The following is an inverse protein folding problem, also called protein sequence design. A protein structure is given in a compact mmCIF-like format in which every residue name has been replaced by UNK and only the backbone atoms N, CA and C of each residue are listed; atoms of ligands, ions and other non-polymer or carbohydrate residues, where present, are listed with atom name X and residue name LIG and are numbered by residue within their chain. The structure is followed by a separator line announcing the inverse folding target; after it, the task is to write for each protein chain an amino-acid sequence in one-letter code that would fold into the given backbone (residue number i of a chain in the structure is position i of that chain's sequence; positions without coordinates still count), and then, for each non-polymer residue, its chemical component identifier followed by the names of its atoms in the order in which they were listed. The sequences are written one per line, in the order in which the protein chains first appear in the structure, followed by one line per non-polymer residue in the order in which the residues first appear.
data_IF_505925365496
#
_entry.id   IF_505925365496
#
_cell.length_a   1.000
_cell.length_b   1.000
_cell.length_c   1.000
_cell.angle_alpha   90.00
_cell.angle_beta   90.00
_cell.angle_gamma   90.00
#
_symmetry.space_group_name_H-M   'P 1'
#
loop_
_entity.id
_entity.type
_entity.pdbx_description
1 polymer ?
#
# COMPACT_ATOMS: atom_id res chain seq x y z
N UNK A 1 84.64 19.11 -0.79
CA UNK A 1 83.96 17.38 -0.95
C UNK A 1 82.48 17.87 -0.82
N UNK A 2 82.22 17.58 -1.54
CA UNK A 2 80.67 17.16 -2.19
C UNK A 2 79.63 17.43 -1.38
N UNK A 3 78.33 17.25 -1.25
CA UNK A 3 77.00 17.00 -0.83
C UNK A 3 76.43 16.38 -2.04
N UNK A 4 76.64 15.14 -1.42
CA UNK A 4 75.68 13.99 -2.04
C UNK A 4 73.93 14.15 -1.93
N UNK A 5 73.41 14.27 -3.38
CA UNK A 5 72.19 14.35 -3.67
C UNK A 5 71.41 13.19 -3.76
N UNK A 6 70.67 12.99 -2.50
CA UNK A 6 69.62 12.15 -2.95
C UNK A 6 68.68 12.42 -3.14
N UNK A 7 68.62 11.78 -4.43
CA UNK A 7 66.80 11.94 -5.46
C UNK A 7 65.80 10.73 -4.48
N UNK A 8 65.09 11.54 -4.05
CA UNK A 8 63.79 10.04 -3.57
C UNK A 8 62.95 10.40 -4.89
N UNK A 9 63.42 8.87 -5.15
CA UNK A 9 61.75 8.43 -6.44
C UNK A 9 60.95 8.19 -6.09
N UNK A 10 59.62 9.23 -5.94
CA UNK A 10 58.66 8.75 -5.52
C UNK A 10 58.04 8.02 -6.51
N UNK A 11 57.38 6.47 -6.41
CA UNK A 11 56.60 6.02 -7.24
C UNK A 11 54.96 6.14 -6.81
N UNK A 12 54.50 6.36 -7.89
CA UNK A 12 53.64 7.20 -8.25
C UNK A 12 52.80 6.02 -8.55
N UNK A 13 51.71 5.04 -7.58
CA UNK A 13 51.09 3.56 -7.73
C UNK A 13 50.18 4.13 -8.42
N UNK A 14 50.06 3.51 -10.01
CA UNK A 14 49.60 3.67 -11.34
C UNK A 14 48.62 2.90 -10.83
N UNK A 15 47.22 3.30 -10.74
CA UNK A 15 46.00 2.77 -10.59
C UNK A 15 45.42 1.73 -11.45
N UNK A 16 45.69 0.40 -11.00
CA UNK A 16 45.27 -0.58 -11.90
C UNK A 16 44.17 -0.36 -12.97
N UNK A 17 43.99 0.00 -13.55
CA UNK A 17 42.92 0.47 -14.85
C UNK A 17 42.18 -1.63 -15.01
N UNK A 18 41.27 -1.72 -14.62
CA UNK A 18 40.13 -2.77 -14.88
C UNK A 18 39.78 -3.01 -16.71
N UNK A 19 39.18 -3.98 -16.54
CA UNK A 19 39.26 -4.26 -18.09
C UNK A 19 38.02 -2.96 -18.94
N UNK A 20 38.63 -2.34 -19.89
CA UNK A 20 37.53 -1.62 -20.46
C UNK A 20 36.57 -2.40 -21.04
N UNK A 21 35.65 -1.05 -20.56
CA UNK A 21 33.86 -1.23 -21.01
C UNK A 21 33.91 -1.34 -22.60
N UNK A 22 33.07 -2.32 -22.62
CA UNK A 22 32.40 -2.86 -24.11
C UNK A 22 31.38 -1.62 -24.23
N UNK A 23 30.85 -0.84 -23.83
CA UNK A 23 29.97 0.19 -24.14
C UNK A 23 30.47 1.72 -23.56
N UNK A 24 29.97 2.92 -24.60
CA UNK A 24 30.43 3.93 -24.69
C UNK A 24 29.07 4.76 -23.55
N UNK A 25 29.67 5.89 -23.25
CA UNK A 25 28.66 6.59 -22.75
C UNK A 25 27.45 7.07 -23.70
N UNK A 26 27.48 7.28 -25.10
CA UNK A 26 26.27 7.37 -25.78
C UNK A 26 25.83 6.15 -25.91
N UNK A 27 26.32 5.27 -25.79
CA UNK A 27 25.03 3.57 -25.74
C UNK A 27 24.42 3.76 -24.69
N UNK A 28 25.10 3.47 -23.63
CA UNK A 28 24.39 3.79 -22.06
C UNK A 28 23.10 4.52 -21.87
N UNK A 29 23.27 6.03 -22.42
CA UNK A 29 22.05 6.79 -22.81
C UNK A 29 21.44 6.92 -23.65
N UNK A 30 21.71 5.53 -25.14
CA UNK A 30 20.45 4.68 -25.49
C UNK A 30 19.87 3.92 -24.72
N UNK A 31 20.61 2.72 -23.84
CA UNK A 31 19.71 1.53 -23.22
C UNK A 31 18.85 2.32 -21.96
N UNK A 32 19.85 3.99 -21.46
CA UNK A 32 18.42 4.62 -20.45
C UNK A 32 17.12 4.94 -21.48
N UNK A 33 17.31 5.49 -22.32
CA UNK A 33 16.20 5.94 -23.12
C UNK A 33 15.11 4.33 -23.22
N UNK A 34 15.65 3.55 -23.75
CA UNK A 34 15.26 2.16 -24.22
C UNK A 34 14.11 1.95 -22.81
N UNK A 35 15.10 2.08 -21.54
CA UNK A 35 14.39 1.64 -20.40
C UNK A 35 13.47 2.69 -19.50
N UNK A 36 13.74 3.87 -20.04
CA UNK A 36 12.53 5.08 -19.64
C UNK A 36 10.81 4.33 -20.75
N UNK A 37 11.03 4.38 -22.14
CA UNK A 37 10.53 3.96 -22.65
C UNK A 37 9.49 2.75 -22.30
N UNK A 38 10.18 2.22 -21.62
CA UNK A 38 9.19 0.93 -21.62
C UNK A 38 9.89 0.28 -20.17
N UNK A 39 9.60 0.59 -18.71
CA UNK A 39 10.27 0.52 -17.57
C UNK A 39 9.39 -1.45 -17.09
N UNK A 40 8.34 -1.78 -18.25
CA UNK A 40 8.40 -3.43 -17.52
C UNK A 40 9.04 -4.00 -18.57
N UNK A 41 10.05 -3.56 -19.53
CA UNK A 41 10.84 -4.62 -20.57
C UNK A 41 11.82 -5.48 -19.22
N UNK A 42 12.59 -6.30 -19.70
CA UNK A 42 12.80 -7.87 -19.31
C UNK A 42 14.58 -7.24 -19.92
N UNK A 43 15.29 -7.45 -19.34
CA UNK A 43 16.87 -7.01 -19.21
C UNK A 43 16.79 -7.93 -20.83
N UNK A 44 16.76 -8.77 -21.27
CA UNK A 44 16.99 -9.97 -22.75
C UNK A 44 15.77 -9.08 -23.36
N UNK A 45 14.90 -8.50 -23.74
CA UNK A 45 13.87 -7.25 -24.61
C UNK A 45 14.59 -5.85 -24.78
N UNK A 46 15.37 -5.28 -23.28
CA UNK A 46 16.15 -4.53 -23.88
C UNK A 46 17.41 -4.36 -24.38
N UNK A 47 17.92 -5.65 -24.14
CA UNK A 47 19.47 -6.22 -25.12
C UNK A 47 19.28 -6.34 -26.39
N UNK A 48 17.89 -6.65 -27.26
CA UNK A 48 17.62 -6.62 -28.36
C UNK A 48 17.33 -5.56 -28.91
N UNK A 49 16.24 -5.19 -28.38
CA UNK A 49 16.42 -3.63 -28.34
C UNK A 49 18.00 -2.78 -29.05
N UNK A 50 18.55 -3.37 -27.86
CA UNK A 50 20.09 -2.20 -27.96
C UNK A 50 20.42 -3.17 -29.23
N UNK A 51 20.55 -3.60 -29.30
CA UNK A 51 21.21 -4.57 -30.41
C UNK A 51 20.94 -4.34 -32.01
N UNK A 52 19.86 -3.57 -32.32
CA UNK A 52 19.00 -3.22 -33.20
C UNK A 52 19.81 -1.56 -33.72
N UNK A 53 20.17 -1.21 -32.24
CA UNK A 53 21.39 -0.03 -32.49
C UNK A 53 22.43 -0.08 -32.58
N UNK A 54 23.12 -1.65 -33.22
CA UNK A 54 24.64 -1.93 -33.18
C UNK A 54 25.25 -2.24 -31.79
N UNK A 55 24.79 -2.05 -30.98
CA UNK A 55 25.39 -2.87 -29.65
C UNK A 55 25.09 -4.26 -28.71
N UNK A 56 25.90 -5.23 -29.53
CA UNK A 56 25.67 -6.53 -29.05
C UNK A 56 26.53 -6.95 -27.68
N UNK A 57 25.72 -7.01 -26.89
CA UNK A 57 26.63 -7.19 -25.33
C UNK A 57 25.36 -8.47 -24.80
N UNK A 58 26.01 -9.02 -23.54
CA UNK A 58 24.71 -10.23 -22.85
C UNK A 58 24.11 -9.44 -21.87
N UNK A 59 22.76 -10.31 -21.39
CA UNK A 59 21.86 -9.85 -20.69
C UNK A 59 22.78 -9.37 -19.24
N UNK A 60 23.68 -9.72 -18.94
CA UNK A 60 24.49 -9.30 -17.65
C UNK A 60 24.95 -7.93 -17.93
N UNK A 61 25.49 -7.48 -18.90
CA UNK A 61 26.45 -6.33 -18.94
C UNK A 61 24.91 -5.30 -18.97
N UNK A 62 23.97 -5.45 -19.61
CA UNK A 62 22.52 -4.27 -19.75
C UNK A 62 22.31 -4.23 -18.37
N UNK A 63 21.85 -5.07 -17.58
CA UNK A 63 21.54 -5.05 -16.13
C UNK A 63 22.70 -4.28 -15.07
N UNK A 64 24.41 -4.56 -15.14
CA UNK A 64 25.39 -3.78 -15.02
C UNK A 64 25.50 -2.16 -15.01
N UNK A 65 24.91 -2.13 -16.54
CA UNK A 65 25.00 -0.60 -16.63
C UNK A 65 23.36 -0.32 -16.45
N UNK A 66 22.37 -0.40 -16.01
CA UNK A 66 20.96 0.29 -15.45
C UNK A 66 21.77 0.30 -13.94
N UNK A 67 22.45 -0.69 -13.79
CA UNK A 67 22.72 -0.59 -11.83
C UNK A 67 23.63 0.57 -11.79
N UNK A 68 25.21 0.65 -12.63
CA UNK A 68 25.38 1.84 -12.79
C UNK A 68 25.12 3.21 -13.16
N UNK A 69 23.82 3.49 -13.94
CA UNK A 69 22.80 4.43 -14.23
C UNK A 69 21.65 4.81 -12.63
N UNK A 70 21.99 3.97 -11.61
CA UNK A 70 21.24 4.28 -10.73
C UNK A 70 19.95 3.22 -10.47
N UNK A 71 19.38 2.53 -11.56
CA UNK A 71 18.51 1.44 -11.85
C UNK A 71 18.21 0.53 -10.80
N UNK A 72 17.25 -0.07 -9.78
CA UNK A 72 17.15 -1.17 -9.44
C UNK A 72 16.12 -2.08 -9.99
N UNK A 73 15.98 -3.50 -10.14
CA UNK A 73 15.06 -4.17 -10.51
C UNK A 73 14.34 -4.36 -9.25
N UNK A 74 13.10 -3.79 -8.96
CA UNK A 74 12.14 -3.87 -8.11
C UNK A 74 10.73 -4.73 -8.14
N UNK A 75 9.90 -5.33 -7.46
CA UNK A 75 8.44 -5.62 -7.82
C UNK A 75 7.91 -4.50 -8.06
N UNK A 76 6.81 -4.45 -8.81
CA UNK A 76 6.18 -3.11 -8.82
C UNK A 76 5.24 -2.79 -8.01
N UNK A 77 5.07 -1.87 -7.63
CA UNK A 77 3.53 -1.56 -6.69
C UNK A 77 2.46 -1.73 -6.95
N UNK A 78 1.43 -2.82 -6.74
CA UNK A 78 0.18 -2.70 -6.81
C UNK A 78 -0.76 -1.57 -6.37
N UNK A 79 -1.36 -0.72 -6.96
CA UNK A 79 -2.05 0.54 -6.72
C UNK A 79 -3.38 0.71 -7.86
N UNK A 80 -4.42 1.68 -7.19
CA UNK A 80 -5.54 1.46 -7.78
C UNK A 80 -5.42 2.91 -9.29
N UNK A 81 -6.02 2.19 -10.12
CA UNK A 81 -5.50 3.01 -11.88
C UNK A 81 -6.32 4.42 -11.53
N UNK A 82 -5.70 5.62 -11.78
CA UNK A 82 -5.65 6.76 -11.90
C UNK A 82 -5.76 7.57 -13.31
N UNK A 83 -7.28 7.69 -13.09
CA UNK A 83 -7.35 8.49 -14.34
C UNK A 83 -7.13 10.07 -14.61
N UNK A 84 -7.06 10.94 -15.32
CA UNK A 84 -6.66 12.48 -14.70
C UNK A 84 -7.99 13.34 -14.42
N UNK A 85 -8.89 13.15 -14.04
CA UNK A 85 -9.95 12.99 -13.54
C UNK A 85 -9.88 13.00 -12.02
N UNK A 86 -9.37 11.52 -11.43
CA UNK A 86 -9.50 11.09 -10.21
C UNK A 86 -8.09 11.78 -9.27
N UNK A 87 -7.05 12.21 -10.08
CA UNK A 87 -6.27 13.00 -10.19
C UNK A 87 -6.40 14.85 -9.47
N UNK A 88 -7.21 15.22 -10.41
CA UNK A 88 -7.56 16.41 -10.08
C UNK A 88 -8.48 16.45 -8.39
N UNK A 89 -9.30 15.43 -8.59
CA UNK A 89 -10.57 15.47 -7.68
C UNK A 89 -9.66 15.13 -6.21
N UNK A 90 -8.79 14.15 -6.26
CA UNK A 90 -7.24 14.10 -4.97
C UNK A 90 -7.03 15.04 -4.88
N UNK A 91 -6.23 15.86 -5.92
CA UNK A 91 -5.56 17.27 -5.11
C UNK A 91 -6.21 18.29 -4.72
N UNK A 92 -7.36 18.66 -5.47
CA UNK A 92 -8.29 19.11 -4.87
C UNK A 92 -9.11 19.35 -3.57
N UNK A 93 -8.82 18.17 -3.29
CA UNK A 93 -9.76 17.73 -1.81
C UNK A 93 -8.26 17.37 -0.72
N UNK A 94 -7.31 17.54 -1.29
CA UNK A 94 -6.41 17.31 -0.54
C UNK A 94 -5.89 18.70 -0.01
N UNK A 95 -5.58 19.92 -0.98
CA UNK A 95 -5.60 21.02 -0.67
C UNK A 95 -6.69 21.84 0.15
N UNK A 96 -7.64 21.62 0.07
CA UNK A 96 -8.84 21.83 0.81
C UNK A 96 -8.94 21.50 2.38
N UNK A 97 -7.97 19.91 2.46
CA UNK A 97 -8.21 20.00 3.61
C UNK A 97 -6.04 19.61 4.28
N UNK A 98 -5.42 21.05 3.22
CA UNK A 98 -4.06 20.76 3.90
C UNK A 98 -3.78 21.32 5.37
N UNK A 99 -4.72 22.26 5.65
CA UNK A 99 -4.93 23.23 6.94
C UNK A 99 -5.20 22.74 8.10
N UNK A 100 -5.76 21.26 7.63
CA UNK A 100 -6.21 20.52 8.99
C UNK A 100 -5.44 20.09 10.00
N UNK A 101 -5.28 20.15 11.03
CA UNK A 101 -4.65 19.80 12.62
C UNK A 101 -5.27 18.16 12.72
N UNK A 102 -4.04 17.86 14.07
CA UNK A 102 -4.44 16.68 13.64
C UNK A 102 -5.76 16.70 14.65
N UNK A 103 -6.16 17.18 15.50
CA UNK A 103 -7.63 17.53 16.44
C UNK A 103 -8.52 17.76 15.11
N UNK A 104 -8.35 18.02 14.00
CA UNK A 104 -9.36 18.26 12.88
C UNK A 104 -10.05 16.72 12.67
N UNK A 105 -8.54 16.23 12.60
CA UNK A 105 -8.92 14.75 11.65
C UNK A 105 -9.52 13.97 13.38
N UNK A 106 -9.25 14.48 14.27
CA UNK A 106 -9.45 13.26 15.62
C UNK A 106 -11.11 13.29 15.96
N UNK A 107 -11.90 14.52 15.05
CA UNK A 107 -13.37 14.35 14.65
C UNK A 107 -13.98 13.15 13.83
N UNK A 108 -13.24 12.99 12.85
CA UNK A 108 -13.34 12.11 12.19
C UNK A 108 -13.43 10.77 12.05
N UNK A 109 -14.54 10.02 11.76
CA UNK A 109 -15.16 8.12 11.85
C UNK A 109 -14.78 7.49 10.16
N UNK A 110 -13.37 6.92 10.46
CA UNK A 110 -13.29 6.34 8.68
C UNK A 110 -14.04 4.91 9.29
N UNK A 111 -14.40 4.67 7.70
CA UNK A 111 -15.10 3.33 7.90
C UNK A 111 -15.15 2.79 6.61
N UNK A 112 -14.95 1.48 6.21
CA UNK A 112 -14.47 0.39 5.27
C UNK A 112 -15.18 -0.85 5.27
N UNK A 113 -15.25 -1.48 4.49
CA UNK A 113 -15.29 -3.33 4.23
C UNK A 113 -14.07 -3.52 3.55
N UNK A 114 -13.64 -4.66 4.36
CA UNK A 114 -12.58 -5.70 4.18
C UNK A 114 -12.82 -7.16 4.17
N UNK A 115 -12.06 -8.02 3.38
CA UNK A 115 -12.59 -9.08 2.51
C UNK A 115 -11.14 -10.00 3.60
N UNK A 116 -11.20 -10.89 4.62
CA UNK A 116 -10.03 -11.63 5.17
C UNK A 116 -10.48 -13.20 4.69
N UNK A 117 -9.30 -13.67 4.19
CA UNK A 117 -9.47 -15.42 3.58
C UNK A 117 -8.63 -16.17 4.14
N UNK A 118 -8.92 -17.26 4.78
CA UNK A 118 -8.29 -18.11 5.42
C UNK A 118 -7.10 -18.78 4.67
N UNK A 119 -6.14 -19.05 4.75
CA UNK A 119 -4.60 -19.22 4.44
C UNK A 119 -4.01 -18.30 3.13
N UNK A 120 -4.39 -17.00 3.05
CA UNK A 120 -3.70 -15.79 2.30
C UNK A 120 -2.80 -15.30 3.33
N UNK A 121 -1.56 -16.15 3.49
CA UNK A 121 -0.61 -15.21 4.06
C UNK A 121 -0.08 -14.09 3.97
N UNK A 122 1.22 -13.72 4.58
CA UNK A 122 1.34 -12.49 4.36
C UNK A 122 1.94 -11.96 3.21
N UNK A 123 1.82 -10.62 2.33
CA UNK A 123 2.55 -10.71 0.78
C UNK A 123 3.84 -11.14 0.52
N UNK A 124 4.76 -11.24 1.70
CA UNK A 124 5.83 -11.85 1.72
C UNK A 124 6.07 -12.93 1.46
N UNK A 125 4.71 -13.93 1.08
CA UNK A 125 4.82 -15.97 0.70
C UNK A 125 5.61 -16.51 1.59
N UNK A 126 5.36 -17.54 1.50
CA UNK A 126 5.69 -19.01 2.61
C UNK A 126 7.01 -19.33 1.88
N UNK A 127 8.12 -19.55 2.92
CA UNK A 127 9.20 -20.06 2.44
C UNK A 127 9.61 -20.65 3.09
N UNK A 128 10.15 -22.11 2.36
CA UNK A 128 10.27 -23.50 2.78
C UNK A 128 11.49 -23.45 2.59
N UNK A 129 12.56 -24.52 3.49
CA UNK A 129 13.56 -25.12 3.63
C UNK A 129 13.65 -26.10 2.85
N UNK A 130 13.93 -26.16 1.32
CA UNK A 130 14.11 -27.70 0.55
C UNK A 130 15.25 -27.63 0.06
N UNK A 131 15.31 -28.69 -0.78
CA UNK A 131 16.90 -29.52 -1.40
C UNK A 131 15.45 -29.61 -3.02
N UNK A 132 16.35 -28.78 -3.87
CA UNK A 132 15.77 -29.05 -5.19
C UNK A 132 14.84 -30.45 -5.91
N UNK A 133 15.55 -31.20 -5.48
CA UNK A 133 14.76 -32.68 -5.65
C UNK A 133 13.10 -32.53 -4.59
N UNK A 134 13.13 -31.48 -3.72
CA UNK A 134 12.11 -31.90 -2.77
C UNK A 134 11.14 -30.51 -2.87
N UNK A 135 11.57 -30.10 -3.79
CA UNK A 135 10.27 -28.73 -4.32
C UNK A 135 9.05 -29.57 -4.52
N UNK A 136 8.38 -30.51 -4.64
CA UNK A 136 6.91 -30.77 -5.31
C UNK A 136 6.84 -31.51 -3.93
N UNK A 137 7.60 -32.09 -2.77
CA UNK A 137 7.12 -33.20 -1.78
C UNK A 137 5.98 -32.39 -0.67
N UNK A 138 4.97 -32.49 -0.22
CA UNK A 138 3.78 -32.47 0.25
C UNK A 138 4.43 -30.99 1.46
N UNK A 139 5.49 -31.38 2.31
CA UNK A 139 5.82 -30.75 3.20
C UNK A 139 6.46 -29.04 2.92
N UNK A 140 6.92 -29.27 1.74
CA UNK A 140 7.74 -28.11 1.11
C UNK A 140 6.23 -27.12 0.04
N UNK A 141 5.62 -28.22 -0.02
CA UNK A 141 4.40 -26.93 -1.32
C UNK A 141 3.21 -26.31 0.12
N UNK A 142 3.03 -24.70 -0.25
CA UNK A 142 2.02 -24.08 0.14
C UNK A 142 0.58 -24.43 -0.60
N UNK A 143 -0.52 -25.23 0.22
CA UNK A 143 -1.65 -25.84 -0.24
C UNK A 143 -2.47 -24.09 -0.67
N UNK A 144 -3.00 -24.30 -1.86
CA UNK A 144 -4.04 -23.40 -2.55
C UNK A 144 -5.29 -23.97 -2.28
N UNK A 145 -6.47 -23.66 -2.43
CA UNK A 145 -7.77 -23.69 -2.58
C UNK A 145 -8.08 -22.52 -3.88
N UNK A 146 -9.02 -22.96 -4.75
CA UNK A 146 -9.34 -21.88 -5.67
C UNK A 146 -10.39 -21.24 -5.28
N UNK A 147 -10.96 -21.51 -4.19
CA UNK A 147 -12.01 -20.56 -3.47
C UNK A 147 -11.52 -20.25 -1.98
N UNK A 148 -10.96 -20.03 -1.52
CA UNK A 148 -10.59 -19.89 -0.36
C UNK A 148 -11.96 -19.30 0.44
N UNK A 149 -12.02 -19.97 1.66
CA UNK A 149 -13.19 -19.27 2.71
C UNK A 149 -12.30 -18.08 3.02
N UNK A 150 -13.60 -17.06 3.13
CA UNK A 150 -13.65 -15.84 3.74
C UNK A 150 -14.55 -15.21 4.29
N UNK A 151 -14.26 -13.91 4.83
CA UNK A 151 -15.77 -13.37 5.78
C UNK A 151 -15.24 -11.81 4.85
N UNK A 152 -16.30 -11.28 5.13
CA UNK A 152 -16.14 -9.83 4.52
C UNK A 152 -16.96 -9.40 5.79
N UNK A 153 -15.83 -8.23 6.34
CA UNK A 153 -16.24 -7.52 7.34
C UNK A 153 -16.77 -5.94 6.92
N UNK A 154 -17.19 -5.16 8.20
CA UNK A 154 -17.22 -3.89 8.06
C UNK A 154 -16.72 -3.34 9.44
N UNK A 155 -15.87 -2.39 9.72
CA UNK A 155 -15.76 -1.42 10.45
C UNK A 155 -15.50 -0.51 10.73
N UNK A 156 -15.55 0.48 11.91
CA UNK A 156 -15.14 1.79 11.85
C UNK A 156 -13.86 2.28 12.98
N UNK A 157 -13.20 3.11 12.41
CA UNK A 157 -12.27 3.60 13.40
C UNK A 157 -12.00 5.24 13.73
N UNK A 158 -11.38 5.96 14.65
CA UNK A 158 -11.16 7.33 14.81
C UNK A 158 -9.88 7.30 15.83
N UNK A 159 -8.95 8.22 16.01
CA UNK A 159 -8.21 9.04 16.27
C UNK A 159 -8.47 7.99 17.96
N UNK A 160 -9.43 8.09 18.68
CA UNK A 160 -9.78 7.58 19.63
C UNK A 160 -10.18 5.93 20.39
N UNK A 161 -9.38 5.28 19.05
CA UNK A 161 -9.73 4.09 18.99
C UNK A 161 -10.67 3.08 17.97
N UNK A 162 -10.66 1.77 17.68
CA UNK A 162 -11.65 1.28 17.01
C UNK A 162 -12.83 1.24 17.54
N UNK A 163 -13.60 1.81 16.72
CA UNK A 163 -15.47 1.70 17.12
C UNK A 163 -15.58 -0.04 16.50
N UNK A 164 -16.61 0.00 16.82
CA UNK A 164 -17.60 -1.35 16.79
C UNK A 164 -17.37 -1.96 15.52
N UNK A 165 -17.69 -3.38 15.04
CA UNK A 165 -17.44 -3.95 14.04
C UNK A 165 -18.11 -5.43 13.56
N UNK A 166 -18.68 -5.38 12.23
CA UNK A 166 -19.72 -6.77 11.67
C UNK A 166 -19.00 -7.82 10.95
N UNK A 167 -19.37 -8.91 10.82
CA UNK A 167 -19.15 -9.90 10.06
C UNK A 167 -20.41 -10.22 9.04
N UNK A 168 -20.61 -9.51 7.63
CA UNK A 168 -20.85 -9.57 6.69
C UNK A 168 -21.20 -10.55 6.27
N UNK A 169 -22.75 -11.10 6.05
CA UNK A 169 -23.17 -12.49 5.43
C UNK A 169 -23.32 -12.56 4.31
N UNK A 170 -23.66 -10.94 3.76
CA UNK A 170 -24.75 -10.88 2.54
C UNK A 170 -23.77 -10.02 1.36
N UNK A 171 -24.18 -9.21 0.28
CA UNK A 171 -24.59 -8.62 -0.10
C UNK A 171 -24.43 -6.94 0.05
N UNK A 172 -23.89 -6.24 0.30
CA UNK A 172 -23.93 -5.17 1.03
C UNK A 172 -24.52 -4.26 0.16
N UNK A 173 -26.20 -3.68 0.22
CA UNK A 173 -27.17 -2.84 -0.78
C UNK A 173 -27.34 -1.46 0.46
N UNK A 174 -28.02 -0.70 -0.21
CA UNK A 174 -28.01 0.31 0.75
C UNK A 174 -29.02 0.07 2.11
N UNK A 175 -30.11 -1.12 2.12
CA UNK A 175 -30.49 -1.16 3.48
C UNK A 175 -29.09 -1.82 4.44
N UNK A 176 -28.88 -2.90 3.77
CA UNK A 176 -27.59 -3.57 4.50
C UNK A 176 -26.95 -2.69 5.19
N UNK A 177 -26.62 -1.30 4.44
CA UNK A 177 -25.81 -0.69 4.86
C UNK A 177 -26.15 0.32 5.95
N UNK A 178 -27.46 0.62 5.88
CA UNK A 178 -27.92 1.23 6.59
C UNK A 178 -28.55 0.35 8.21
N UNK A 179 -28.78 -1.06 7.71
CA UNK A 179 -28.40 -1.58 9.26
C UNK A 179 -27.22 -1.64 9.87
N UNK A 180 -26.56 -2.11 9.32
CA UNK A 180 -24.80 -2.19 9.62
C UNK A 180 -24.63 -0.14 10.46
N UNK A 181 -25.24 0.34 10.15
CA UNK A 181 -24.33 1.81 10.71
C UNK A 181 -25.25 2.21 11.81
N UNK A 182 -26.72 1.96 11.46
CA UNK A 182 -27.30 1.93 13.05
C UNK A 182 -27.37 0.68 13.88
N UNK A 183 -26.28 -0.22 13.81
CA UNK A 183 -26.54 -1.57 14.88
C UNK A 183 -24.90 -1.50 15.24
N UNK A 184 -23.66 -0.67 14.57
CA UNK A 184 -22.49 -0.72 14.89
C UNK A 184 -21.72 0.95 14.69
N UNK A 185 -22.34 1.68 13.64
CA UNK A 185 -21.61 3.10 13.72
C UNK A 185 -22.31 3.98 14.67
N UNK A 186 -23.51 4.10 14.57
CA UNK A 186 -24.12 4.97 15.79
C UNK A 186 -24.09 4.35 17.27
N UNK A 187 -23.50 2.93 17.74
CA UNK A 187 -23.11 2.39 19.09
C UNK A 187 -21.74 3.21 18.99
N UNK A 188 -21.02 3.04 18.07
CA UNK A 188 -19.22 3.36 17.91
C UNK A 188 -19.14 4.93 18.46
N UNK A 189 -20.34 5.69 17.67
CA UNK A 189 -19.95 7.03 18.03
C UNK A 189 -20.75 7.25 19.60
N UNK A 190 -21.83 6.95 19.93
CA UNK A 190 -21.88 7.07 21.16
C UNK A 190 -20.87 7.41 22.02
N UNK A 191 -20.53 5.53 22.25
CA UNK A 191 -18.90 5.67 23.16
C UNK A 191 -17.99 6.23 23.02
N UNK A 192 -17.75 6.97 22.03
CA UNK A 192 -16.09 7.14 21.42
C UNK A 192 -15.98 8.94 21.80
N UNK A 193 -17.37 9.38 21.02
CA UNK A 193 -17.78 11.19 21.16
C UNK A 193 -19.04 11.18 22.07
N UNK A 194 -19.61 10.97 22.37
CA UNK A 194 -21.27 11.23 23.10
C UNK A 194 -21.99 12.06 22.11
N UNK A 195 -22.12 13.26 22.54
CA UNK A 195 -22.57 14.00 21.97
C UNK A 195 -21.62 15.68 21.12
N UNK A 196 -20.30 14.98 21.06
CA UNK A 196 -19.47 15.42 20.11
C UNK A 196 -19.93 15.50 18.91
N UNK A 197 -19.60 16.60 17.65
CA UNK A 197 -19.63 16.78 16.42
C UNK A 197 -18.30 16.11 15.44
N UNK A 198 -19.19 14.65 14.58
CA UNK A 198 -18.59 14.04 14.44
C UNK A 198 -18.53 14.43 12.84
N UNK A 199 -17.23 13.83 12.03
CA UNK A 199 -17.50 13.66 10.57
C UNK A 199 -18.01 11.87 10.09
N UNK A 200 -18.31 11.93 9.61
CA UNK A 200 -18.38 10.12 9.03
C UNK A 200 -17.86 10.54 7.50
N UNK A 201 -16.54 9.37 7.44
CA UNK A 201 -16.05 8.90 6.24
C UNK A 201 -16.33 7.42 5.76
N UNK A 202 -16.96 7.26 4.63
CA UNK A 202 -16.96 6.02 3.64
C UNK A 202 -16.60 6.21 2.72
N UNK A 203 -16.20 5.18 1.64
CA UNK A 203 -16.20 5.33 0.09
C UNK A 203 -17.46 5.80 -0.50
N UNK A 204 -16.99 5.94 -2.08
CA UNK A 204 -18.16 6.24 -2.73
C UNK A 204 -19.08 4.88 -3.56
N UNK A 205 -19.01 4.20 -2.74
CA UNK A 205 -19.71 2.84 -3.21
C UNK A 205 -21.41 3.62 -3.40
N UNK A 206 -21.65 2.57 -4.41
CA UNK A 206 -23.08 3.15 -5.04
C UNK A 206 -24.35 2.67 -4.05
N UNK A 207 -23.74 1.52 -2.81
CA UNK A 207 -24.63 1.77 -1.99
C UNK A 207 -24.77 2.71 -0.99
N UNK A 208 -23.98 3.44 -0.35
CA UNK A 208 -23.35 4.20 0.66
C UNK A 208 -23.61 5.71 -0.06
N UNK A 209 -24.13 6.00 -1.65
CA UNK A 209 -24.21 7.35 -2.20
C UNK A 209 -26.08 6.99 -2.10
N UNK A 210 -26.75 6.10 -2.15
CA UNK A 210 -28.07 5.94 -2.18
C UNK A 210 -29.40 6.98 -1.81
N UNK A 211 -29.80 7.34 -1.78
CA UNK A 211 -30.88 8.27 -1.31
C UNK A 211 -30.96 8.41 0.28
N UNK A 212 -31.69 7.29 0.63
CA UNK A 212 -31.98 6.24 1.64
C UNK A 212 -30.72 6.57 2.64
N UNK A 213 -29.97 6.04 2.48
CA UNK A 213 -28.59 6.34 3.25
C UNK A 213 -28.12 7.61 3.05
N UNK A 214 -28.19 8.67 2.83
CA UNK A 214 -28.04 10.57 2.74
C UNK A 214 -29.21 10.86 3.81
N UNK A 215 -30.61 10.50 3.49
CA UNK A 215 -31.27 10.71 4.38
C UNK A 215 -31.53 10.08 6.22
N UNK A 216 -30.76 8.61 6.19
CA UNK A 216 -30.20 8.41 6.90
C UNK A 216 -29.83 9.39 8.09
N UNK A 217 -28.10 9.38 7.82
CA UNK A 217 -27.27 10.21 7.90
C UNK A 217 -27.85 11.95 7.84
N UNK A 218 -28.42 11.95 7.76
CA UNK A 218 -29.30 13.79 7.86
C UNK A 218 -30.02 13.36 9.00
N UNK A 219 -30.62 12.44 8.88
CA UNK A 219 -32.15 12.33 10.13
C UNK A 219 -31.33 12.30 11.62
N UNK A 220 -29.94 11.11 11.49
CA UNK A 220 -28.79 11.17 12.44
C UNK A 220 -28.33 12.53 13.01
N UNK A 221 -28.02 13.37 12.04
CA UNK A 221 -27.00 14.34 12.37
C UNK A 221 -25.57 14.54 12.27
N UNK A 222 -25.78 13.35 11.47
CA UNK A 222 -24.05 12.46 10.97
C UNK A 222 -23.82 13.86 9.84
N UNK A 223 -22.20 13.99 9.90
CA UNK A 223 -21.85 15.16 9.07
C UNK A 223 -21.09 13.73 7.55
N UNK A 224 -21.60 13.51 6.63
CA UNK A 224 -20.77 12.96 5.61
C UNK A 224 -19.98 14.01 5.12
N UNK A 225 -18.21 13.19 5.21
CA UNK A 225 -17.20 13.88 4.46
C UNK A 225 -17.42 13.66 3.00
N UNK A 226 -17.07 14.68 2.15
CA UNK A 226 -16.94 14.28 0.43
C UNK A 226 -15.44 13.66 0.21
N UNK A 227 -15.53 12.44 -0.02
CA UNK A 227 -14.32 11.68 -0.72
C UNK A 227 -13.63 11.24 -2.17
N UNK A 228 -12.78 11.37 -2.10
CA UNK A 228 -11.92 11.64 -3.52
C UNK A 228 -11.92 9.78 -4.32
N UNK A 229 -12.46 9.50 -5.05
CA UNK A 229 -12.47 8.44 -5.84
C UNK A 229 -11.69 7.84 -6.00
N UNK A 230 -11.35 6.18 -6.18
CA UNK A 230 -10.33 5.73 -5.43
C UNK A 230 -9.07 5.98 -4.72
N UNK A 231 -9.16 6.26 -3.95
CA UNK A 231 -8.47 6.59 -2.77
C UNK A 231 -7.89 6.02 -1.41
N UNK A 232 -7.49 5.12 -1.40
CA UNK A 232 -7.21 3.86 -0.17
C UNK A 232 -6.00 4.83 0.77
N UNK A 233 -5.26 5.19 -0.70
CA UNK A 233 -4.33 5.22 0.52
C UNK A 233 -4.44 7.27 1.01
N UNK A 234 -5.49 7.35 1.02
CA UNK A 234 -6.21 8.80 2.03
C UNK A 234 -7.02 7.96 3.39
N UNK A 235 -7.16 6.38 3.07
CA UNK A 235 -7.91 5.86 4.34
C UNK A 235 -7.34 5.17 5.10
N UNK A 236 -7.11 5.86 6.31
CA UNK A 236 -5.99 5.25 7.38
C UNK A 236 -6.72 3.63 7.85
N UNK A 237 -7.96 3.78 7.48
CA UNK A 237 -8.57 1.78 8.05
C UNK A 237 -7.92 0.65 7.26
N UNK A 238 -7.22 1.21 6.28
CA UNK A 238 -6.49 0.30 4.90
C UNK A 238 -5.47 -0.08 5.93
N UNK A 239 -4.71 0.41 6.77
CA UNK A 239 -3.42 -0.05 7.83
C UNK A 239 -4.06 -0.38 8.71
N UNK A 240 -5.16 0.25 9.00
CA UNK A 240 -5.85 -0.81 10.30
C UNK A 240 -6.39 -2.36 9.91
N UNK A 241 -6.67 -2.49 8.67
CA UNK A 241 -7.01 -3.89 7.93
C UNK A 241 -5.75 -4.66 7.52
N UNK A 242 -4.79 -4.11 7.67
CA UNK A 242 -3.09 -4.59 7.05
C UNK A 242 -2.87 -5.03 8.38
N UNK A 243 -2.87 -4.62 9.76
CA UNK A 243 -3.02 -4.72 11.06
C UNK A 243 -3.64 -5.72 11.29
N UNK A 244 -4.66 -5.79 10.91
CA UNK A 244 -5.90 -6.78 11.77
C UNK A 244 -5.83 -8.09 11.04
N UNK A 245 -5.38 -8.10 9.68
CA UNK A 245 -4.79 -9.31 8.65
C UNK A 245 -3.94 -10.24 9.47
N UNK A 246 -3.02 -9.29 9.58
CA UNK A 246 -1.55 -10.20 10.11
C UNK A 246 -1.83 -10.50 11.76
N UNK A 247 -2.76 -10.02 12.44
CA UNK A 247 -2.95 -10.83 13.84
C UNK A 247 -4.06 -11.51 13.67
N UNK A 248 -4.83 -11.77 12.83
CA UNK A 248 -5.22 -13.18 12.35
C UNK A 248 -4.85 -14.07 11.81
N UNK A 249 -3.80 -14.01 10.49
CA UNK A 249 -3.01 -14.96 10.41
C UNK A 249 -2.11 -15.26 11.31
N UNK A 250 -1.66 -14.62 11.94
CA UNK A 250 -0.81 -15.33 13.28
C UNK A 250 -1.40 -16.23 14.29
N UNK A 251 -3.08 -15.83 13.95
CA UNK A 251 -3.37 -16.94 14.95
C UNK A 251 -4.04 -18.71 13.87
N UNK A 252 -3.46 -18.50 12.55
CA UNK A 252 -3.99 -19.64 11.73
C UNK A 252 -5.40 -20.46 12.06
N UNK A 253 -6.57 -19.52 11.51
CA UNK A 253 -7.86 -19.96 11.23
C UNK A 253 -7.47 -20.89 10.34
N UNK A 254 -8.68 -21.92 10.89
CA UNK A 254 -8.69 -23.32 9.53
C UNK A 254 -10.24 -23.55 9.21
N UNK A 255 -11.15 -22.93 10.12
CA UNK A 255 -12.56 -22.53 9.81
C UNK A 255 -13.20 -21.54 9.49
N UNK A 256 -14.36 -21.19 8.82
CA UNK A 256 -14.87 -19.83 8.79
C UNK A 256 -15.28 -19.50 10.84
N UNK A 257 -15.73 -20.55 11.69
CA UNK A 257 -16.27 -20.31 12.62
C UNK A 257 -14.90 -19.52 13.53
N UNK A 258 -13.72 -20.49 13.29
CA UNK A 258 -12.31 -19.72 13.79
C UNK A 258 -11.98 -18.68 13.13
N UNK A 259 -12.43 -18.24 12.00
CA UNK A 259 -12.00 -17.18 11.48
C UNK A 259 -12.83 -16.01 12.31
N UNK A 260 -13.81 -15.66 12.21
CA UNK A 260 -14.85 -15.24 12.76
C UNK A 260 -14.46 -14.54 14.50
N UNK A 261 -14.02 -15.71 15.10
CA UNK A 261 -13.72 -15.80 16.50
C UNK A 261 -11.95 -14.66 16.39
N UNK A 262 -11.39 -14.83 15.71
CA UNK A 262 -10.17 -15.27 15.81
C UNK A 262 -10.16 -13.16 14.56
N UNK A 263 -10.65 -13.16 14.37
CA UNK A 263 -10.68 -11.36 14.02
C UNK A 263 -11.64 -10.45 14.96
N UNK A 264 -12.82 -11.34 15.42
CA UNK A 264 -13.07 -10.54 16.75
C UNK A 264 -12.01 -10.22 17.41
N UNK A 265 -11.58 -11.30 18.48
CA UNK A 265 -10.46 -11.52 18.86
C UNK A 265 -9.39 -10.21 18.94
N UNK A 266 -9.10 -10.02 17.83
CA UNK A 266 -7.96 -9.75 17.05
C UNK A 266 -7.86 -8.01 16.74
N UNK A 267 -9.71 -7.86 16.39
CA UNK A 267 -10.11 -6.22 16.54
C UNK A 267 -9.99 -5.65 17.92
N UNK A 268 -10.37 -6.30 19.08
CA UNK A 268 -10.98 -5.98 20.55
C UNK A 268 -8.64 -5.28 21.10
N UNK A 269 -7.88 -6.45 20.41
CA UNK A 269 -6.58 -6.00 20.69
C UNK A 269 -5.73 -4.92 19.94
N UNK A 270 -6.49 -4.59 19.25
CA UNK A 270 -6.07 -3.33 18.67
C UNK A 270 -6.05 -1.96 19.14
N UNK A 271 -4.84 -1.34 19.85
CA UNK A 271 -4.69 -0.58 20.79
C UNK A 271 -5.50 1.08 20.09
N UNK A 272 -5.90 2.13 21.10
CA UNK A 272 -6.31 3.09 20.81
C UNK A 272 -5.04 4.19 20.52
N UNK A 273 -3.56 3.87 20.70
CA UNK A 273 -2.50 4.28 20.51
C UNK A 273 -2.24 4.05 18.77
N UNK A 274 -2.47 2.86 18.64
CA UNK A 274 -2.24 2.76 16.85
C UNK A 274 -3.13 3.55 15.88
N UNK A 275 -4.39 3.46 16.43
CA UNK A 275 -5.45 4.54 15.68
C UNK A 275 -4.87 5.37 15.31
N UNK A 276 -4.91 6.28 16.96
CA UNK A 276 -3.95 7.41 16.77
C UNK A 276 -2.85 7.44 16.38
N UNK A 277 -2.09 6.69 16.09
CA UNK A 277 -0.96 7.08 14.99
C UNK A 277 -1.18 6.92 13.68
N UNK A 278 -2.09 6.60 13.55
CA UNK A 278 -2.56 6.48 11.87
C UNK A 278 -3.38 7.99 11.84
N UNK A 279 -4.39 8.44 12.59
CA UNK A 279 -4.86 9.70 12.51
C UNK A 279 -3.78 11.08 12.37
N UNK A 280 -2.80 10.75 13.11
CA UNK A 280 -1.39 12.19 13.15
C UNK A 280 -0.86 11.80 11.97
N UNK A 281 -0.88 10.64 11.07
CA UNK A 281 -0.27 10.29 9.66
C UNK A 281 -0.93 11.52 8.50
N UNK A 282 -2.29 11.58 8.99
CA UNK A 282 -3.16 12.13 8.05
C UNK A 282 -3.00 13.49 7.43
N UNK A 283 -2.15 14.93 8.01
CA UNK A 283 -1.19 16.19 7.39
C UNK A 283 -0.24 15.09 6.41
N UNK A 284 0.48 14.25 6.80
CA UNK A 284 1.65 13.69 5.70
C UNK A 284 0.95 13.22 4.67
N UNK A 285 0.30 12.26 4.46
CA UNK A 285 -0.74 11.37 3.39
C UNK A 285 -1.10 12.92 2.50
N UNK A 286 -1.75 14.10 3.01
CA UNK A 286 -2.32 15.08 2.14
C UNK A 286 -1.01 15.67 1.76
N UNK A 287 -0.25 15.70 2.18
CA UNK A 287 1.25 16.46 1.56
C UNK A 287 1.89 15.71 0.43
N UNK A 288 2.18 14.04 0.72
CA UNK A 288 2.00 13.14 -0.22
C UNK A 288 1.28 13.04 -1.50
N UNK A 289 -0.03 13.43 -1.49
CA UNK A 289 -0.99 14.01 -2.46
C UNK A 289 -0.82 15.20 -3.48
N UNK A 290 -0.75 16.42 -2.51
CA UNK A 290 -0.46 17.17 -3.02
C UNK A 290 1.13 17.06 -3.90
N UNK A 291 1.99 16.74 -3.47
CA UNK A 291 3.56 16.19 -4.05
C UNK A 291 3.47 16.16 -4.95
N UNK A 292 2.30 14.48 -5.11
CA UNK A 292 2.28 13.80 -6.13
C UNK A 292 1.62 14.28 -7.36
N UNK A 293 0.87 15.18 -7.48
CA UNK A 293 -0.22 16.18 -8.20
C UNK A 293 -1.77 15.19 -8.10
N UNK A 294 -1.87 14.85 -7.34
CA UNK A 294 -3.13 14.14 -7.13
C UNK A 294 -2.54 12.43 -7.75
N UNK A 295 -1.52 12.07 -7.62
CA UNK A 295 -1.02 10.83 -7.68
C UNK A 295 -1.28 9.49 -6.75
N UNK A 296 -0.64 8.27 -7.25
CA UNK A 296 -0.63 7.62 -6.07
C UNK A 296 0.50 7.72 -4.48
N UNK A 297 0.22 7.61 -3.71
CA UNK A 297 1.44 7.47 -2.77
C UNK A 297 1.99 6.61 -1.63
N UNK A 298 2.66 6.14 -0.96
CA UNK A 298 3.75 5.86 -0.24
C UNK A 298 2.05 5.22 0.33
N UNK A 299 1.27 5.50 0.87
CA UNK A 299 0.41 5.23 1.64
C UNK A 299 -0.28 3.90 1.22
#
# INVERSE_FOLDING_TARGET
MAPTREMSLETKERIRTGRPRKTSKRQDKQLKAICLENRKSTTKQMKHKWEEVGVNVCDRTVRNRLKEMGFQYRKAKRKPALTPKHKRTRLQWAKERQSWTVDDWMKVVFSDESRICIGQGDDAGTFVWCRSSEIYEEACLKKTTKFPQSLMIWGCMSGKGTGEMTVVNSSINAQVYIDILDSFLIPSIEQMFGDDEIIFQDDNASCHRAKTVKAFLEERHIQSMSWPANSPDLNPIENLWWRLKKMVHKKGPTSKADLATAIKESWHQIDAEYCLSLIKSMPHRLKAVIKAKGGATKY
#
